data_IF_740046870358
#
_entry.id   IF_740046870358
#
_cell.length_a   1.000
_cell.length_b   1.000
_cell.length_c   1.000
_cell.angle_alpha   90.00
_cell.angle_beta   90.00
_cell.angle_gamma   90.00
#
_symmetry.space_group_name_H-M   'P 1'
#
loop_
_entity.id
_entity.type
_entity.pdbx_description
1 polymer ?
#
# COMPACT_ATOMS: atom_id res chain seq x y z
N UNK A 1 10.29 -10.08 -2.29
CA UNK A 1 10.41 -9.16 -1.28
C UNK A 1 9.12 -9.25 -0.56
N UNK A 2 9.06 -9.23 0.90
CA UNK A 2 7.55 -8.82 1.29
C UNK A 2 7.99 -8.12 2.74
N UNK A 3 6.66 -7.71 3.57
CA UNK A 3 6.57 -7.22 4.67
C UNK A 3 5.26 -7.53 5.54
N UNK A 4 5.48 -7.59 6.89
CA UNK A 4 4.67 -7.63 7.78
C UNK A 4 4.27 -6.62 9.15
N UNK A 5 3.80 -7.04 9.82
CA UNK A 5 4.01 -5.99 11.46
C UNK A 5 5.29 -6.00 11.34
N UNK A 6 6.49 -6.79 11.93
CA UNK A 6 7.72 -6.92 12.16
C UNK A 6 8.10 -8.12 11.69
N UNK A 7 9.79 -8.72 11.64
CA UNK A 7 9.89 -9.92 11.21
C UNK A 7 9.94 -10.59 12.75
N UNK A 8 10.02 -10.18 13.83
CA UNK A 8 9.61 -10.85 15.25
C UNK A 8 7.92 -11.55 15.38
N UNK A 9 7.29 -10.69 14.49
CA UNK A 9 5.89 -11.32 14.82
C UNK A 9 6.02 -12.27 13.77
N UNK A 10 6.19 -12.26 13.24
CA UNK A 10 6.36 -13.39 11.61
C UNK A 10 7.34 -14.66 12.45
N UNK A 11 8.34 -14.35 13.02
CA UNK A 11 9.15 -15.62 13.71
C UNK A 11 8.10 -16.28 14.92
N UNK A 12 7.44 -15.14 15.44
CA UNK A 12 6.67 -15.35 16.91
C UNK A 12 5.57 -16.96 16.40
N UNK A 13 4.93 -15.84 15.59
CA UNK A 13 3.31 -16.82 15.18
C UNK A 13 3.49 -17.76 13.96
N UNK A 14 4.79 -17.80 13.07
CA UNK A 14 4.92 -18.59 11.75
C UNK A 14 5.98 -19.94 12.26
N UNK A 15 6.32 -20.95 13.17
CA UNK A 15 7.24 -21.53 13.94
C UNK A 15 8.32 -22.01 11.92
N UNK A 16 7.71 -21.81 10.91
CA UNK A 16 8.09 -22.23 9.64
C UNK A 16 8.60 -21.02 8.92
N UNK A 17 8.54 -20.07 9.36
CA UNK A 17 9.05 -18.86 8.45
C UNK A 17 10.31 -18.85 8.54
N UNK A 18 10.44 -19.13 7.37
CA UNK A 18 12.28 -18.83 6.71
C UNK A 18 12.49 -17.45 5.61
N UNK A 19 11.45 -16.42 5.27
CA UNK A 19 11.45 -15.56 4.44
C UNK A 19 12.22 -14.48 4.98
N UNK A 20 13.35 -14.59 6.02
CA UNK A 20 13.97 -13.26 6.64
C UNK A 20 14.74 -12.21 5.63
N UNK A 21 15.70 -13.39 4.78
CA UNK A 21 16.31 -12.32 3.64
C UNK A 21 15.68 -11.47 2.84
N UNK A 22 13.69 -12.31 2.52
CA UNK A 22 13.14 -11.28 1.73
C UNK A 22 12.56 -10.09 2.31
N UNK A 23 12.36 -10.14 3.41
CA UNK A 23 11.88 -9.24 4.43
C UNK A 23 12.47 -7.90 4.18
N UNK A 24 11.12 -6.67 4.15
CA UNK A 24 12.01 -5.27 4.41
C UNK A 24 10.54 -4.36 5.51
N UNK A 25 11.08 -3.99 6.27
CA UNK A 25 10.91 -3.16 6.79
C UNK A 25 10.58 -1.89 6.58
N UNK A 26 9.03 -2.11 6.04
CA UNK A 26 8.38 -0.90 5.16
C UNK A 26 6.93 -0.74 5.56
N UNK A 27 6.05 -0.34 5.39
CA UNK A 27 4.28 -0.55 5.80
C UNK A 27 3.76 -0.95 4.59
N UNK A 28 4.09 -0.89 3.28
CA UNK A 28 3.20 -1.79 2.28
C UNK A 28 4.71 -2.05 1.63
N UNK A 29 4.79 -3.00 0.69
CA UNK A 29 5.11 -3.32 -0.71
C UNK A 29 4.77 -4.04 -1.41
N UNK A 30 4.84 -3.74 -3.06
CA UNK A 30 4.69 -4.62 -3.93
C UNK A 30 5.74 -5.71 -4.91
N UNK A 31 5.60 -6.40 -4.78
CA UNK A 31 7.17 -7.03 -5.33
C UNK A 31 6.14 -8.36 -6.40
N UNK A 32 6.36 -7.81 -8.02
CA UNK A 32 5.29 -8.44 -8.75
C UNK A 32 4.08 -8.42 -8.42
N UNK A 33 3.75 -9.78 -8.73
CA UNK A 33 1.87 -9.95 -8.04
C UNK A 33 1.66 -10.39 -7.01
N UNK A 34 2.68 -9.96 -5.82
CA UNK A 34 2.27 -10.18 -4.51
C UNK A 34 2.65 -8.51 -4.02
N UNK A 35 1.85 -8.40 -3.36
CA UNK A 35 1.42 -7.15 -2.62
C UNK A 35 1.02 -7.48 -1.15
N UNK A 36 1.81 -7.01 0.20
CA UNK A 36 1.87 -7.38 1.26
C UNK A 36 2.02 -5.78 1.93
N UNK A 37 1.82 -6.02 3.53
CA UNK A 37 1.54 -4.55 4.06
C UNK A 37 1.87 -4.87 5.76
N UNK A 38 2.01 -4.74 6.45
CA UNK A 38 1.72 -4.15 8.22
C UNK A 38 0.25 -4.01 8.31
N UNK A 39 -0.11 -4.20 9.33
CA UNK A 39 -1.94 -3.24 9.94
C UNK A 39 -2.04 -2.15 9.77
N UNK A 40 -0.69 -1.36 9.72
CA UNK A 40 -0.79 0.02 10.04
C UNK A 40 -0.40 0.62 8.66
N UNK A 41 0.05 -0.02 8.04
CA UNK A 41 -0.19 0.50 6.61
C UNK A 41 -1.26 -0.11 5.34
N UNK A 42 -2.37 0.19 6.13
CA UNK A 42 -3.67 0.20 5.40
C UNK A 42 -3.87 0.92 4.03
N UNK A 43 -3.69 2.05 4.19
CA UNK A 43 -3.93 3.48 3.39
C UNK A 43 -3.03 3.05 2.45
N UNK A 44 -1.42 2.88 2.35
CA UNK A 44 -0.11 1.97 1.55
C UNK A 44 -0.58 0.66 0.78
N UNK A 45 -1.48 -0.07 1.41
CA UNK A 45 -1.96 -1.17 1.02
C UNK A 45 -3.11 -1.16 -0.28
N UNK A 46 -4.05 -0.31 0.07
CA UNK A 46 -5.07 0.14 -0.80
C UNK A 46 -4.41 0.92 -1.58
N UNK A 47 -3.62 1.50 -1.79
CA UNK A 47 -2.71 2.07 -3.00
C UNK A 47 -2.23 1.40 -3.69
N UNK A 48 -1.38 0.27 -3.31
CA UNK A 48 -0.97 -0.81 -4.14
C UNK A 48 -1.42 -1.49 -5.14
N UNK A 49 -2.45 -1.89 -3.92
CA UNK A 49 -3.83 -2.85 -5.02
C UNK A 49 -4.06 -2.18 -6.31
N UNK A 50 -4.81 -0.16 -5.79
CA UNK A 50 -5.35 -0.12 -7.00
C UNK A 50 -3.93 0.15 -8.25
N UNK A 51 -3.24 0.63 -7.63
CA UNK A 51 -2.01 0.56 -9.22
C UNK A 51 -1.93 -0.90 -9.52
N UNK A 52 -1.94 -1.63 -8.51
CA UNK A 52 -1.98 -3.38 -9.62
C UNK A 52 -2.86 -3.40 -10.73
N UNK A 53 -3.99 -3.52 -9.96
CA UNK A 53 -5.09 -3.42 -10.67
C UNK A 53 -5.51 -2.57 -11.65
N UNK A 54 -4.49 -1.23 -12.21
CA UNK A 54 -4.65 -0.40 -13.19
C UNK A 54 -5.95 0.25 -13.65
N UNK A 55 -6.62 0.31 -11.93
CA UNK A 55 -8.36 0.68 -12.13
C UNK A 55 -8.47 2.37 -12.33
N UNK A 56 -7.28 2.98 -12.12
CA UNK A 56 -7.38 4.51 -12.19
C UNK A 56 -5.67 4.68 -12.63
N UNK A 57 -6.22 6.14 -13.12
CA UNK A 57 -4.80 6.72 -14.21
C UNK A 57 -3.94 6.96 -12.60
N UNK A 58 -2.64 7.46 -12.94
CA UNK A 58 -1.91 7.69 -12.14
C UNK A 58 -1.87 9.37 -11.26
N UNK A 59 -2.40 9.82 -11.87
CA UNK A 59 -3.00 11.07 -11.94
C UNK A 59 -4.49 10.97 -10.71
N UNK A 60 -5.01 10.24 -10.40
CA UNK A 60 -6.19 10.27 -9.96
C UNK A 60 -5.95 8.73 -8.61
N UNK A 61 -4.89 8.02 -9.03
CA UNK A 61 -4.71 7.59 -7.79
C UNK A 61 -3.66 8.58 -6.95
N UNK A 62 -2.68 9.37 -7.27
CA UNK A 62 -2.13 9.94 -6.42
C UNK A 62 -2.52 11.00 -5.40
N UNK A 63 -3.97 11.48 -6.61
CA UNK A 63 -5.07 12.47 -5.72
C UNK A 63 -5.46 11.98 -4.44
N UNK A 64 -6.59 10.78 -4.83
CA UNK A 64 -6.79 10.03 -4.08
C UNK A 64 -5.74 9.43 -2.72
N UNK A 65 -4.87 9.05 -2.69
CA UNK A 65 -3.81 9.05 -2.05
C UNK A 65 -3.82 10.21 -0.78
N UNK A 66 -3.37 11.39 -1.68
CA UNK A 66 -3.24 12.28 -0.75
C UNK A 66 -4.31 12.62 -0.07
N UNK A 67 -5.23 12.93 -0.76
CA UNK A 67 -6.52 12.53 0.18
C UNK A 67 -7.23 12.24 1.75
N UNK A 68 -6.37 10.75 1.35
CA UNK A 68 -6.90 10.03 2.52
C UNK A 68 -5.73 9.85 3.64
N UNK A 69 -4.62 10.38 2.86
CA UNK A 69 -3.24 10.33 3.86
C UNK A 69 -3.49 12.13 4.63
N UNK A 70 -3.93 12.87 4.25
CA UNK A 70 -3.99 14.29 4.88
C UNK A 70 -5.12 14.80 4.79
N UNK A 71 -6.50 14.68 4.63
CA UNK A 71 -7.79 15.27 4.78
C UNK A 71 -7.92 16.02 4.43
N UNK A 72 -7.22 16.77 3.39
CA UNK A 72 -7.21 18.24 2.84
C UNK A 72 -8.16 18.46 1.67
N UNK A 73 -9.00 19.05 1.71
CA UNK A 73 -9.87 19.20 0.71
C UNK A 73 -9.74 19.47 -0.71
N UNK A 74 -8.37 20.21 -0.83
CA UNK A 74 -7.61 20.40 -1.95
C UNK A 74 -7.68 19.17 -3.01
N UNK A 75 -7.26 18.22 -2.13
CA UNK A 75 -6.84 17.10 -2.95
C UNK A 75 -8.37 15.66 -3.37
N UNK A 76 -8.99 16.36 -2.56
CA UNK A 76 -10.41 15.69 -2.88
C UNK A 76 -11.30 16.41 -4.17
N UNK A 77 -11.00 18.01 -4.53
CA UNK A 77 -11.47 18.51 -5.42
C UNK A 77 -10.36 18.06 -6.82
N UNK A 78 -9.26 17.75 -6.76
CA UNK A 78 -8.36 17.29 -7.33
C UNK A 78 -8.52 16.41 -7.97
N UNK A 79 -9.11 14.98 -6.91
CA UNK A 79 -9.25 13.83 -7.19
C UNK A 79 -10.51 13.57 -7.86
N UNK A 80 -11.85 14.73 -7.74
CA UNK A 80 -12.93 14.41 -8.58
C UNK A 80 -12.21 15.20 -10.10
N UNK A 81 -11.87 15.63 -10.63
CA UNK A 81 -11.50 16.59 -11.26
C UNK A 81 -10.80 15.42 -12.09
N UNK A 82 -9.40 14.74 -11.79
CA UNK A 82 -9.09 13.40 -12.08
C UNK A 82 -10.12 12.34 -12.37
N UNK A 83 -11.43 11.76 -12.16
CA UNK A 83 -12.07 11.28 -12.51
C UNK A 83 -13.32 11.63 -13.84
N UNK A 84 -12.87 12.63 -14.10
CA UNK A 84 -14.09 13.26 -15.28
C UNK A 84 -13.52 13.43 -16.37
N UNK A 85 -11.90 12.97 -16.78
CA UNK A 85 -11.01 13.10 -17.93
C UNK A 85 -11.81 11.30 -18.66
#
# INVERSE_FOLDING_TARGET
MHTSNSVEYLKMLCPNYKGELYYRDVKAITDDNLITASSAGGLLFARNILAKLDVFSQDTLDAWYNYFNTGDAKYFYNLMQTLEN
#
